data_IF_692858375376
#
_entry.id   IF_692858375376
#
_cell.length_a   1.000
_cell.length_b   1.000
_cell.length_c   1.000
_cell.angle_alpha   90.00
_cell.angle_beta   90.00
_cell.angle_gamma   90.00
#
_symmetry.space_group_name_H-M   'P 1'
#
loop_
_entity.id
_entity.type
_entity.pdbx_description
1 polymer ?
#
# COMPACT_ATOMS: atom_id res chain seq x y z
N UNK A 1 5.11 -28.29 -2.72
CA UNK A 1 5.56 -27.41 -1.72
C UNK A 1 5.49 -26.49 -2.21
N UNK A 2 4.56 -25.67 -1.37
CA UNK A 2 4.40 -24.48 -1.38
C UNK A 2 5.34 -23.39 -1.58
N UNK A 3 5.41 -22.59 -2.37
CA UNK A 3 6.38 -21.26 -2.81
C UNK A 3 6.56 -20.58 -1.67
N UNK A 4 7.45 -20.50 -1.00
CA UNK A 4 7.56 -19.28 -0.41
C UNK A 4 8.26 -18.14 -0.81
N UNK A 5 7.50 -16.55 -0.29
CA UNK A 5 6.96 -15.59 -0.87
C UNK A 5 7.92 -14.81 0.23
N UNK A 6 8.31 -13.47 -0.37
CA UNK A 6 8.56 -12.60 0.78
C UNK A 6 7.83 -10.96 0.04
N UNK A 7 7.18 -10.71 1.86
CA UNK A 7 6.08 -9.81 1.48
C UNK A 7 6.92 -8.52 2.35
N UNK A 8 6.69 -7.09 2.06
CA UNK A 8 6.89 -6.31 3.08
C UNK A 8 5.18 -5.78 3.45
N UNK A 9 4.77 -5.50 4.44
CA UNK A 9 3.63 -4.99 4.98
C UNK A 9 4.19 -3.41 5.91
N UNK A 10 3.88 -2.22 5.42
CA UNK A 10 4.16 -0.97 5.68
C UNK A 10 2.56 -0.58 6.86
N UNK A 11 3.11 -0.23 8.22
CA UNK A 11 2.08 0.64 8.98
C UNK A 11 2.34 1.98 8.64
N UNK A 12 1.25 2.62 7.59
CA UNK A 12 1.20 3.98 7.31
C UNK A 12 -0.15 4.82 8.33
N UNK A 13 -0.21 4.09 9.72
CA UNK A 13 -1.10 4.59 10.68
C UNK A 13 -0.38 5.48 11.11
N UNK A 14 -1.28 6.56 11.90
CA UNK A 14 -0.79 7.36 12.82
C UNK A 14 -1.34 8.17 14.26
N UNK A 15 -1.26 8.03 15.03
CA UNK A 15 -1.98 8.90 16.18
C UNK A 15 -2.18 10.19 15.73
N UNK A 16 -3.52 10.84 15.28
CA UNK A 16 -3.54 11.83 15.34
C UNK A 16 -4.92 12.53 16.66
N UNK A 17 -4.97 13.50 17.15
CA UNK A 17 -5.88 14.25 18.09
C UNK A 17 -6.86 13.67 18.67
N UNK A 18 -7.40 12.87 17.53
CA UNK A 18 -8.45 12.27 18.02
C UNK A 18 -8.76 10.63 17.96
N UNK A 19 -7.56 10.19 17.48
CA UNK A 19 -7.61 8.78 17.14
C UNK A 19 -6.21 8.16 17.57
N UNK A 20 -6.33 6.99 17.92
CA UNK A 20 -5.04 6.45 18.36
C UNK A 20 -4.13 5.94 17.38
N UNK A 21 -5.17 5.10 16.21
CA UNK A 21 -5.00 4.52 15.11
C UNK A 21 -4.79 2.94 15.20
N UNK A 22 -5.59 2.90 16.34
CA UNK A 22 -5.77 1.59 16.68
C UNK A 22 -5.90 0.06 15.82
N UNK A 23 -7.05 0.46 15.25
CA UNK A 23 -7.90 -0.34 14.00
C UNK A 23 -6.64 -0.72 13.05
N UNK A 24 -5.72 0.59 12.93
CA UNK A 24 -5.16 0.67 11.69
C UNK A 24 -3.66 -0.78 11.80
N UNK A 25 -3.55 -0.44 12.64
CA UNK A 25 -2.42 -1.39 14.07
C UNK A 25 -2.72 -2.70 13.93
N UNK A 26 -3.77 -2.90 14.16
CA UNK A 26 -4.46 -4.12 14.67
C UNK A 26 -4.33 -4.97 13.15
N UNK A 27 -4.69 -4.75 11.87
CA UNK A 27 -5.11 -4.72 10.68
C UNK A 27 -3.91 -5.03 10.35
N UNK A 28 -2.73 -3.97 10.19
CA UNK A 28 -1.07 -4.71 9.42
C UNK A 28 -1.09 -5.60 10.78
N UNK A 29 -1.08 -6.10 11.78
CA UNK A 29 -0.74 -7.13 12.55
C UNK A 29 -1.25 -7.89 11.71
N UNK A 30 -2.74 -7.98 11.54
CA UNK A 30 -3.52 -9.22 11.28
C UNK A 30 -3.02 -9.67 9.93
N UNK A 31 -2.44 -8.49 8.94
CA UNK A 31 -1.85 -8.32 7.57
C UNK A 31 -0.39 -9.67 8.09
N UNK A 32 0.15 -9.28 8.58
CA UNK A 32 1.95 -9.91 8.86
C UNK A 32 1.71 -11.11 9.41
N UNK A 33 0.72 -11.40 10.33
CA UNK A 33 0.42 -12.85 11.03
C UNK A 33 -0.03 -14.22 10.14
N UNK A 34 -1.31 -13.05 8.72
CA UNK A 34 -1.87 -14.16 7.85
C UNK A 34 -1.06 -14.27 7.24
N UNK A 35 0.16 -13.61 6.74
CA UNK A 35 0.56 -13.92 5.44
C UNK A 35 2.10 -14.69 6.38
N UNK A 36 2.67 -14.93 7.09
CA UNK A 36 3.12 -15.45 8.20
C UNK A 36 2.76 -17.19 8.52
N UNK A 37 1.13 -17.12 8.86
CA UNK A 37 0.68 -18.48 8.86
C UNK A 37 0.84 -18.98 7.09
N UNK A 38 0.75 -18.62 6.22
CA UNK A 38 0.98 -18.88 4.86
C UNK A 38 1.70 -19.38 4.60
N UNK A 39 3.32 -19.29 5.49
CA UNK A 39 4.24 -20.06 5.31
C UNK A 39 5.18 -18.76 4.57
N UNK A 40 4.91 -17.50 4.39
CA UNK A 40 5.73 -16.45 3.33
C UNK A 40 7.18 -15.87 4.65
N UNK A 41 7.55 -15.25 3.99
CA UNK A 41 8.93 -14.45 4.35
C UNK A 41 8.24 -12.60 4.87
N UNK A 42 8.01 -12.28 6.03
CA UNK A 42 7.56 -11.37 6.16
C UNK A 42 8.20 -10.17 6.74
N UNK A 43 8.87 -8.84 6.12
CA UNK A 43 9.41 -7.94 6.94
C UNK A 43 8.19 -6.30 6.94
N UNK A 44 8.44 -5.76 8.31
CA UNK A 44 7.54 -5.11 8.73
C UNK A 44 8.12 -3.48 8.68
N UNK A 45 7.22 -2.19 8.42
CA UNK A 45 7.62 -1.25 8.64
C UNK A 45 6.53 -0.59 9.38
N UNK A 46 6.61 0.22 10.85
CA UNK A 46 5.71 1.18 11.38
C UNK A 46 6.28 2.49 11.23
N UNK A 47 5.86 3.30 10.44
CA UNK A 47 6.42 4.65 9.48
C UNK A 47 6.58 5.70 11.19
N UNK A 48 5.61 5.89 11.80
CA UNK A 48 5.30 6.17 13.27
C UNK A 48 6.58 6.19 14.34
N UNK A 49 7.29 4.97 14.00
CA UNK A 49 8.46 4.23 14.69
C UNK A 49 9.55 4.91 14.07
N UNK A 50 9.64 5.50 13.20
CA UNK A 50 10.66 5.68 12.23
C UNK A 50 11.58 4.73 11.21
N UNK A 51 11.91 5.09 10.46
CA UNK A 51 12.87 4.24 9.39
C UNK A 51 13.87 4.27 8.85
N UNK A 52 15.00 3.71 8.75
CA UNK A 52 16.32 4.09 8.34
C UNK A 52 16.01 3.80 6.14
N UNK A 53 16.27 5.09 5.87
CA UNK A 53 15.95 5.12 3.75
C UNK A 53 16.36 3.90 3.46
N UNK A 54 17.86 3.65 3.52
CA UNK A 54 18.47 2.72 2.70
C UNK A 54 17.88 1.17 3.11
N UNK A 55 17.90 1.00 4.61
CA UNK A 55 17.32 -0.21 4.88
C UNK A 55 16.18 -0.84 3.97
N UNK A 56 15.20 0.64 4.23
CA UNK A 56 13.63 0.55 3.77
C UNK A 56 14.27 0.29 1.95
N UNK A 57 15.21 0.67 1.16
CA UNK A 57 15.29 0.77 -0.58
C UNK A 57 15.52 -0.94 -0.30
N UNK A 58 16.44 -1.72 0.36
CA UNK A 58 16.92 -2.62 0.21
C UNK A 58 15.68 -4.00 0.54
N UNK A 59 14.45 -3.28 1.76
CA UNK A 59 13.37 -4.14 1.86
C UNK A 59 12.48 -4.55 0.33
N UNK A 60 12.25 -2.84 -0.13
CA UNK A 60 12.01 -2.79 -1.67
C UNK A 60 12.16 -3.56 -2.92
N UNK A 61 13.94 -3.99 -2.51
CA UNK A 61 14.30 -4.77 -3.23
C UNK A 61 13.85 -5.79 -2.77
N UNK A 62 14.26 -6.68 -1.75
CA UNK A 62 13.89 -7.86 -1.24
C UNK A 62 12.46 -8.62 -1.81
N UNK A 63 11.76 -7.85 -1.57
CA UNK A 63 10.28 -8.11 -1.21
C UNK A 63 9.78 -8.77 -3.13
N UNK A 64 8.74 -9.50 -3.00
CA UNK A 64 8.07 -9.81 -3.71
C UNK A 64 6.65 -9.39 -4.40
N UNK A 65 5.70 -8.48 -2.92
CA UNK A 65 5.14 -7.77 -2.93
C UNK A 65 4.91 -6.66 -1.49
N UNK A 66 4.32 -5.49 -1.65
CA UNK A 66 4.58 -4.34 -0.46
C UNK A 66 2.27 -4.42 -0.22
N UNK A 67 2.11 -4.43 0.89
CA UNK A 67 1.15 -4.02 1.43
C UNK A 67 0.74 -2.90 2.68
N UNK A 68 0.50 -2.29 1.64
CA UNK A 68 0.28 -0.86 2.43
C UNK A 68 -0.92 -0.99 3.16
N UNK A 69 -0.65 -0.73 4.92
CA UNK A 69 -1.95 -0.71 5.54
C UNK A 69 -2.20 0.98 6.39
N UNK A 70 -3.09 1.67 5.35
CA UNK A 70 -2.60 3.19 6.55
C UNK A 70 -4.31 3.57 5.90
N UNK A 71 -4.57 4.56 7.45
CA UNK A 71 -5.77 5.23 7.17
C UNK A 71 -6.03 6.42 5.97
N UNK A 72 -7.26 6.77 5.88
CA UNK A 72 -7.74 7.56 4.81
C UNK A 72 -8.00 9.05 5.78
N UNK A 73 -6.71 9.95 4.95
CA UNK A 73 -6.59 11.24 5.74
C UNK A 73 -7.25 12.43 5.29
N UNK A 74 -7.77 13.12 5.18
CA UNK A 74 -7.99 14.15 3.98
C UNK A 74 -8.06 13.64 2.82
N UNK A 75 -8.95 12.96 2.20
CA UNK A 75 -8.89 12.24 0.71
C UNK A 75 -7.73 11.43 0.25
N UNK A 76 -6.90 11.33 1.05
CA UNK A 76 -5.99 10.16 0.57
C UNK A 76 -4.97 9.39 1.75
N UNK A 77 -3.99 9.56 1.36
CA UNK A 77 -2.84 8.69 2.97
C UNK A 77 -2.55 9.85 3.77
N UNK A 78 -2.07 9.57 4.72
CA UNK A 78 -1.02 10.56 5.53
C UNK A 78 -0.11 11.36 5.28
N UNK A 79 0.14 12.10 5.61
CA UNK A 79 1.27 13.31 5.70
C UNK A 79 2.44 12.04 5.64
N UNK A 80 2.81 11.41 6.50
CA UNK A 80 3.68 10.61 7.22
C UNK A 80 3.95 9.42 6.00
N UNK A 81 3.09 8.79 5.45
CA UNK A 81 3.32 7.63 4.32
C UNK A 81 3.61 8.58 3.10
N UNK A 82 3.07 9.74 3.18
CA UNK A 82 3.80 10.61 1.76
C UNK A 82 5.61 11.07 1.67
N UNK A 83 5.83 11.41 3.24
CA UNK A 83 7.17 11.64 3.48
C UNK A 83 7.67 10.18 3.04
N UNK A 84 7.22 8.95 3.87
CA UNK A 84 7.94 7.64 3.38
C UNK A 84 8.40 7.80 2.09
N UNK A 85 7.10 7.65 1.22
CA UNK A 85 7.03 7.54 -0.62
C UNK A 85 8.89 8.61 -0.83
N UNK A 86 8.25 9.77 -0.73
CA UNK A 86 9.31 10.91 -1.08
C UNK A 86 10.65 10.83 -0.27
N UNK A 87 10.95 10.05 0.57
CA UNK A 87 12.06 9.98 1.20
C UNK A 87 13.09 8.70 0.35
N UNK A 88 12.19 7.30 0.76
CA UNK A 88 12.55 6.45 0.34
C UNK A 88 12.63 5.90 -0.84
N UNK A 89 11.79 6.46 -1.61
CA UNK A 89 11.42 6.12 -3.21
C UNK A 89 13.10 7.42 -3.75
N UNK A 90 12.59 8.23 -3.62
CA UNK A 90 13.94 9.24 -3.95
C UNK A 90 15.39 8.55 -3.61
N UNK A 91 15.62 7.82 -2.41
CA UNK A 91 17.06 7.60 -2.06
C UNK A 91 17.26 6.18 -3.02
N UNK A 92 16.25 5.47 -3.73
CA UNK A 92 16.41 4.72 -4.41
C UNK A 92 16.54 4.80 -5.77
N UNK A 93 15.99 6.04 -6.49
CA UNK A 93 16.47 6.36 -7.55
C UNK A 93 17.85 7.23 -7.19
N UNK A 94 18.25 7.75 -6.68
CA UNK A 94 19.56 8.34 -6.64
C UNK A 94 20.45 7.39 -6.58
N UNK A 95 20.50 6.20 -5.98
CA UNK A 95 21.53 4.82 -6.38
C UNK A 95 21.06 4.15 -7.29
N UNK A 96 20.22 4.33 -8.68
CA UNK A 96 19.27 3.61 -10.12
C UNK A 96 18.76 2.25 -8.94
N UNK A 97 18.63 1.94 -7.71
CA UNK A 97 18.20 0.96 -7.69
C UNK A 97 16.28 0.25 -7.66
N UNK A 98 15.75 1.76 -7.60
CA UNK A 98 13.95 1.28 -7.64
C UNK A 98 13.58 1.80 -9.16
N UNK A 99 14.28 3.16 -9.69
CA UNK A 99 14.41 3.62 -10.58
C UNK A 99 15.16 3.81 -12.17
N UNK A 100 15.89 3.75 -13.05
CA UNK A 100 16.78 3.73 -13.42
C UNK A 100 16.59 5.49 -14.17
N UNK A 101 15.40 5.75 -14.64
CA UNK A 101 15.17 7.20 -15.33
C UNK A 101 13.45 7.17 -15.41
N UNK A 102 13.50 7.88 -15.83
CA UNK A 102 11.43 8.30 -16.07
C UNK A 102 10.96 7.75 -17.38
N UNK A 103 11.20 6.77 -17.93
CA UNK A 103 11.28 6.21 -18.80
C UNK A 103 11.45 6.56 -20.24
N UNK A 104 11.07 7.91 -20.70
CA UNK A 104 11.73 8.81 -21.49
C UNK A 104 12.87 8.70 -22.42
N UNK A 105 12.64 8.69 -23.96
CA UNK A 105 14.01 8.81 -24.37
C UNK A 105 14.23 9.90 -24.81
N UNK A 106 14.94 10.83 -25.26
CA UNK A 106 15.78 11.74 -25.80
C UNK A 106 15.08 11.86 -27.41
N UNK A 107 15.10 11.22 -28.32
CA UNK A 107 14.69 11.33 -29.42
C UNK A 107 13.00 10.72 -29.85
N UNK A 108 12.11 10.76 -28.59
CA UNK A 108 10.84 10.65 -28.31
C UNK A 108 10.06 11.25 -27.03
N UNK A 109 10.52 12.54 -26.42
CA UNK A 109 10.10 12.68 -25.33
C UNK A 109 8.72 12.52 -24.81
N UNK A 110 7.73 12.34 -25.74
CA UNK A 110 6.42 12.77 -25.19
C UNK A 110 5.96 11.11 -25.12
N UNK A 111 6.93 10.07 -25.10
CA UNK A 111 5.95 8.47 -25.07
C UNK A 111 7.30 7.82 -23.48
N UNK A 112 6.86 7.18 -23.18
CA UNK A 112 7.46 6.19 -22.55
C UNK A 112 7.11 6.68 -20.99
N UNK A 113 6.84 7.93 -20.73
CA UNK A 113 7.13 8.22 -19.01
C UNK A 113 6.15 7.26 -18.12
N UNK A 114 7.35 6.93 -17.17
CA UNK A 114 6.64 6.30 -16.23
C UNK A 114 7.09 4.70 -16.37
N UNK A 115 7.98 4.10 -17.41
CA UNK A 115 8.69 2.68 -17.80
C UNK A 115 9.77 2.31 -17.38
N UNK A 116 10.68 3.60 -16.53
CA UNK A 116 11.86 3.10 -16.04
C UNK A 116 12.47 2.92 -14.78
N UNK A 117 10.58 1.92 -14.30
CA UNK A 117 11.10 1.30 -12.95
C UNK A 117 11.79 0.25 -13.18
N UNK A 118 12.32 -0.26 -11.62
CA UNK A 118 13.63 -1.40 -11.67
C UNK A 118 12.83 -2.77 -10.83
N UNK A 119 11.62 -2.41 -10.39
CA UNK A 119 10.46 -3.74 -9.59
C UNK A 119 9.64 -4.03 -10.63
N UNK A 120 10.02 -4.49 -11.97
CA UNK A 120 9.17 -5.01 -12.75
C UNK A 120 9.16 -6.83 -11.92
N UNK A 121 7.70 -6.82 -11.89
CA UNK A 121 7.15 -8.70 -11.25
C UNK A 121 6.97 -8.83 -9.72
N UNK A 122 7.35 -7.31 -9.22
CA UNK A 122 6.47 -7.17 -8.00
C UNK A 122 5.34 -6.53 -8.07
N UNK A 123 4.52 -6.46 -6.46
CA UNK A 123 3.14 -5.83 -6.90
C UNK A 123 3.19 -5.01 -5.73
N UNK A 124 2.03 -4.49 -5.47
CA UNK A 124 1.37 -3.58 -4.39
C UNK A 124 0.04 -3.80 -4.04
N UNK A 125 -0.19 -4.06 -2.47
CA UNK A 125 -1.90 -3.97 -2.36
C UNK A 125 -2.00 -2.84 -1.41
N UNK A 126 -3.25 -1.81 -1.33
CA UNK A 126 -3.79 -1.16 -0.85
C UNK A 126 -4.78 -1.52 0.44
N UNK A 127 -4.56 -1.12 1.82
CA UNK A 127 -5.31 -2.10 2.71
C UNK A 127 -5.77 -0.37 3.54
N UNK A 128 -6.68 -0.30 3.48
CA UNK A 128 -7.36 1.18 4.27
C UNK A 128 -8.58 1.37 4.70
N UNK A 129 -8.36 2.45 6.17
CA UNK A 129 -9.83 2.32 6.68
C UNK A 129 -10.29 4.04 6.52
N UNK A 130 -11.43 3.83 6.43
CA UNK A 130 -12.18 5.10 6.01
C UNK A 130 -13.65 5.45 7.22
N UNK A 131 -13.69 6.52 7.83
CA UNK A 131 -14.73 6.53 7.71
C UNK A 131 -16.24 6.95 7.16
N UNK A 132 -16.23 7.00 5.94
CA UNK A 132 -17.04 7.46 4.53
C UNK A 132 -17.47 5.96 4.38
N UNK A 133 -18.31 5.94 4.60
CA UNK A 133 -19.70 4.84 3.47
C UNK A 133 -19.36 4.23 2.50
N UNK A 134 -19.04 2.88 1.77
CA UNK A 134 -18.29 2.32 0.64
C UNK A 134 -19.81 2.92 -0.58
N UNK A 135 -20.13 3.74 -0.40
CA UNK A 135 -21.33 4.00 -1.52
C UNK A 135 -20.65 5.70 -2.01
N UNK A 136 -19.82 6.28 -0.89
CA UNK A 136 -19.34 7.46 -1.33
C UNK A 136 -18.24 7.62 -2.22
N UNK A 137 -17.73 6.20 -2.32
CA UNK A 137 -16.56 5.69 -3.47
C UNK A 137 -17.35 5.11 -4.53
N UNK A 138 -18.33 4.66 -4.34
CA UNK A 138 -19.02 4.13 -5.68
C UNK A 138 -19.89 4.12 -6.45
N UNK A 139 -21.10 5.13 -6.20
CA UNK A 139 -21.52 5.42 -6.25
C UNK A 139 -21.73 6.81 -7.43
N UNK A 140 -21.95 6.73 -8.52
CA UNK A 140 -22.40 8.29 -9.39
C UNK A 140 -22.84 9.24 -8.75
N UNK A 141 -22.16 10.27 -8.61
CA UNK A 141 -22.89 11.35 -7.83
C UNK A 141 -22.89 11.84 -6.48
N UNK A 142 -21.86 10.44 -5.88
CA UNK A 142 -21.60 10.48 -4.60
C UNK A 142 -20.40 11.26 -4.54
N UNK A 143 -19.76 11.72 -3.59
CA UNK A 143 -18.49 12.33 -3.01
C UNK A 143 -17.29 12.41 -3.41
N UNK A 144 -17.04 10.85 -4.24
CA UNK A 144 -15.44 10.26 -4.62
C UNK A 144 -16.34 10.26 -6.39
N UNK A 145 -17.65 10.15 -6.51
CA UNK A 145 -18.12 10.61 -8.45
C UNK A 145 -17.83 9.58 -9.00
N UNK A 146 -18.15 7.99 -8.05
CA UNK A 146 -17.83 6.97 -8.60
C UNK A 146 -16.64 6.15 -8.84
N UNK A 147 -15.99 7.01 -8.20
CA UNK A 147 -14.13 6.59 -8.80
C UNK A 147 -13.97 5.41 -8.33
N UNK A 148 -14.45 4.56 -7.04
CA UNK A 148 -14.19 3.38 -6.50
C UNK A 148 -12.89 4.10 -5.49
N UNK A 149 -12.31 3.05 -4.73
CA UNK A 149 -11.65 3.04 -3.63
C UNK A 149 -9.80 3.03 -4.72
N UNK A 150 -9.65 2.29 -5.70
CA UNK A 150 -8.58 2.53 -6.85
C UNK A 150 -8.32 3.67 -7.22
N UNK A 151 -9.50 4.16 -7.59
CA UNK A 151 -9.51 5.70 -7.97
C UNK A 151 -9.43 7.05 -7.18
N UNK A 152 -10.11 7.19 -6.38
CA UNK A 152 -9.21 8.02 -5.01
C UNK A 152 -8.05 7.62 -4.68
N UNK A 153 -7.20 6.64 -4.61
CA UNK A 153 -5.94 6.11 -4.77
C UNK A 153 -4.83 6.20 -5.91
N UNK A 154 -5.56 6.79 -7.12
CA UNK A 154 -4.76 7.01 -8.69
C UNK A 154 -3.52 6.55 -8.03
N UNK A 155 -3.08 8.41 -7.22
CA UNK A 155 -1.95 9.04 -7.27
C UNK A 155 -1.15 7.94 -6.70
N UNK A 156 -1.60 7.72 -5.19
CA UNK A 156 -0.85 6.15 -5.08
C UNK A 156 -0.23 5.34 -5.97
N UNK A 157 -1.00 4.59 -6.12
CA UNK A 157 -0.85 3.64 -7.20
C UNK A 157 0.27 4.13 -8.09
N UNK A 158 0.12 5.04 -8.92
CA UNK A 158 1.19 6.21 -9.85
C UNK A 158 2.18 5.68 -9.44
N UNK A 159 2.21 6.25 -8.10
CA UNK A 159 3.80 6.28 -7.57
C UNK A 159 4.75 4.54 -7.22
N UNK A 160 3.26 4.04 -6.82
CA UNK A 160 4.00 2.73 -6.81
C UNK A 160 4.10 1.89 -8.19
N UNK A 161 3.76 2.08 -9.22
CA UNK A 161 3.89 1.80 -10.25
C UNK A 161 4.84 2.67 -11.02
N UNK A 162 5.29 3.53 -10.69
CA UNK A 162 6.50 4.30 -11.24
C UNK A 162 7.78 3.72 -10.84
N UNK A 163 8.04 2.74 -9.88
CA UNK A 163 8.66 1.92 -9.77
C UNK A 163 9.07 0.51 -10.34
N UNK A 164 8.04 0.34 -10.96
CA UNK A 164 7.55 -0.84 -11.67
C UNK A 164 6.76 -1.93 -11.41
N UNK A 165 6.34 -1.35 -10.17
CA UNK A 165 5.25 -2.67 -9.49
C UNK A 165 3.74 -2.99 -10.55
N UNK A 166 3.05 -4.03 -9.89
CA UNK A 166 1.94 -3.81 -10.32
C UNK A 166 0.51 -4.01 -9.30
N UNK A 167 -0.46 -3.64 -9.35
CA UNK A 167 -1.62 -3.61 -8.57
C UNK A 167 -1.84 -5.19 -8.48
N UNK A 168 -2.56 -5.44 -7.15
CA UNK A 168 -3.29 -6.34 -6.28
C UNK A 168 -4.75 -5.61 -5.83
N UNK A 169 -5.28 -6.06 -6.21
CA UNK A 169 -6.70 -5.96 -5.57
C UNK A 169 -6.89 -5.50 -3.96
N UNK A 170 -7.16 -4.12 -3.97
CA UNK A 170 -7.12 -3.40 -2.89
C UNK A 170 -8.11 -3.77 -1.43
N UNK A 171 -7.75 -3.64 -0.29
CA UNK A 171 -8.85 -3.93 0.64
C UNK A 171 -9.47 -2.80 1.60
N UNK A 172 -10.76 -2.06 1.80
CA UNK A 172 -11.17 -1.04 2.35
C UNK A 172 -12.19 -1.42 3.53
N UNK A 173 -11.90 -1.16 4.88
CA UNK A 173 -13.18 -0.57 5.97
C UNK A 173 -13.67 0.21 5.84
N UNK A 174 -14.84 0.43 5.90
CA UNK A 174 -15.64 1.60 5.53
C UNK A 174 -16.43 1.59 7.32
N UNK A 175 -16.83 3.03 6.97
CA UNK A 175 -17.57 3.13 8.16
C UNK A 175 -17.11 3.27 9.31
N UNK A 176 -15.95 3.27 9.56
CA UNK A 176 -14.77 2.65 10.95
C UNK A 176 -15.00 3.40 12.10
N UNK A 177 -16.19 4.62 12.24
CA UNK A 177 -16.65 5.75 13.54
C UNK A 177 -17.77 5.61 13.30
N UNK A 178 -18.63 5.53 12.54
CA UNK A 178 -19.81 5.99 12.63
C UNK A 178 -20.87 4.72 13.32
N UNK A 179 -20.35 3.62 12.45
CA UNK A 179 -20.63 2.38 11.85
C UNK A 179 -19.76 1.02 12.37
N UNK A 180 -19.03 0.94 13.44
CA UNK A 180 -17.96 0.04 13.40
C UNK A 180 -18.41 -1.18 13.45
N UNK A 181 -17.77 -2.20 12.41
CA UNK A 181 -17.79 -3.53 12.51
C UNK A 181 -16.70 -4.38 12.64
N UNK A 182 -15.75 -4.06 13.52
CA UNK A 182 -14.27 -4.56 13.76
C UNK A 182 -14.15 -6.05 13.37
N UNK A 183 -14.77 -6.53 13.85
CA UNK A 183 -14.71 -8.16 14.12
C UNK A 183 -14.92 -8.59 12.24
N UNK A 184 -15.73 -8.01 11.47
CA UNK A 184 -15.82 -8.49 10.41
C UNK A 184 -14.60 -7.66 9.45
N UNK A 185 -14.08 -6.96 9.65
CA UNK A 185 -13.74 -5.92 8.73
C UNK A 185 -12.29 -7.30 9.22
N UNK A 186 -11.83 -7.95 10.34
CA UNK A 186 -10.25 -8.70 10.26
C UNK A 186 -10.66 -10.04 9.43
N UNK A 187 -12.26 -10.04 9.88
CA UNK A 187 -12.80 -11.55 8.90
C UNK A 187 -12.50 -11.70 7.74
N UNK A 188 -13.33 -10.11 7.08
CA UNK A 188 -12.82 -10.43 5.96
C UNK A 188 -11.36 -9.55 5.16
N UNK A 189 -10.56 -9.27 5.91
CA UNK A 189 -9.36 -9.02 5.54
C UNK A 189 -8.67 -10.41 5.80
N UNK A 190 -8.82 -11.03 6.63
CA UNK A 190 -8.33 -12.29 6.33
C UNK A 190 -8.18 -12.97 5.28
N UNK A 191 -9.41 -13.25 5.18
CA UNK A 191 -10.16 -13.99 3.92
C UNK A 191 -9.68 -13.43 2.23
N UNK A 192 -9.63 -11.74 2.49
CA UNK A 192 -8.83 -10.91 1.22
C UNK A 192 -7.39 -11.48 1.45
N UNK A 193 -6.57 -11.56 2.25
CA UNK A 193 -5.13 -12.04 2.03
C UNK A 193 -5.10 -13.50 1.62
N UNK A 194 -5.83 -14.55 2.30
CA UNK A 194 -5.64 -15.58 1.74
C UNK A 194 -6.14 -15.83 0.53
N UNK A 195 -7.10 -15.17 -0.13
CA UNK A 195 -7.96 -15.12 -1.71
C UNK A 195 -5.99 -14.49 -2.56
N UNK A 196 -5.90 -13.88 -1.93
CA UNK A 196 -4.46 -12.31 -2.92
C UNK A 196 -3.13 -13.71 -2.70
N UNK A 197 -2.74 -13.59 -1.95
CA UNK A 197 -1.36 -14.34 -1.58
C UNK A 197 -1.48 -15.57 -1.33
N UNK A 198 -2.74 -16.50 -1.16
CA UNK A 198 -2.56 -18.22 -0.23
C UNK A 198 -2.77 -19.00 -1.88
N UNK A 199 -2.09 -18.76 -2.85
CA UNK A 199 -2.42 -19.14 -4.26
C UNK A 199 -0.65 -18.94 -4.29
N UNK A 200 -0.20 -19.96 -3.95
CA UNK A 200 1.06 -20.49 -4.92
C UNK A 200 1.37 -22.09 -4.94
#
# INVERSE_FOLDING_TARGET
MRNKHEYSVIDGGKAFRFTEGRLNHTLHQTARDTLTALGHAVKETVIEEGYDKDAEVEKWLWMDAVVWQMPGWWMGEPWTVKKYIDEVFTAGVGENKLVANDGRHRVNPTEGYGTGGLLHGKKHMISSTWNAPIEAFTREGDFFEGAGVDGVYLHFHKANEFLGTTRLPSFICNDVIKNPQVERYLADYRAHLEKVFGRG
#
